data_IF_923631267613
#
_entry.id   IF_923631267613
#
_cell.length_a   1.000
_cell.length_b   1.000
_cell.length_c   1.000
_cell.angle_alpha   90.00
_cell.angle_beta   90.00
_cell.angle_gamma   90.00
#
_symmetry.space_group_name_H-M   'P 1'
#
loop_
_entity.id
_entity.type
_entity.pdbx_description
1 polymer ?
#
# COMPACT_ATOMS: atom_id res chain seq x y z
N UNK A 1 9.88 17.74 -21.27
CA UNK A 1 9.41 16.30 -20.89
C UNK A 1 10.61 16.46 -19.07
N UNK A 2 10.11 17.07 -18.32
CA UNK A 2 10.19 17.04 -17.25
C UNK A 2 10.18 15.88 -16.47
N UNK A 3 11.32 14.90 -16.27
CA UNK A 3 11.45 13.67 -15.61
C UNK A 3 11.85 13.89 -13.98
N UNK A 4 11.09 13.39 -13.17
CA UNK A 4 11.10 13.42 -12.15
C UNK A 4 12.42 12.14 -11.40
N UNK A 5 13.31 12.56 -11.79
CA UNK A 5 14.57 11.46 -11.11
C UNK A 5 14.83 11.71 -10.15
N UNK A 6 14.47 12.44 -8.83
CA UNK A 6 15.20 13.01 -7.58
C UNK A 6 14.13 11.70 -6.85
N UNK A 7 13.01 10.76 -6.99
CA UNK A 7 12.60 10.03 -6.50
C UNK A 7 12.68 8.35 -6.77
N UNK A 8 13.21 8.13 -7.51
CA UNK A 8 14.22 7.06 -8.02
C UNK A 8 14.72 6.15 -6.57
N UNK A 9 14.38 5.03 -6.31
CA UNK A 9 14.70 4.19 -5.27
C UNK A 9 16.08 4.03 -4.36
N UNK A 10 16.46 4.34 -3.78
CA UNK A 10 18.11 3.45 -2.67
C UNK A 10 17.52 2.29 -2.98
N UNK A 11 18.25 1.51 -4.00
CA UNK A 11 17.99 -0.16 -4.23
C UNK A 11 18.50 -0.77 -3.15
N UNK A 12 18.94 -0.03 -2.07
CA UNK A 12 19.29 -0.80 -0.66
C UNK A 12 18.10 -1.03 0.41
N UNK A 13 17.88 -2.35 0.66
CA UNK A 13 17.51 -2.74 1.75
C UNK A 13 18.06 -2.17 2.92
N UNK A 14 18.16 -0.67 3.71
CA UNK A 14 18.40 -0.60 5.01
C UNK A 14 17.09 0.32 5.55
N UNK A 15 16.83 -0.78 6.83
CA UNK A 15 15.83 -0.54 7.66
C UNK A 15 15.88 1.12 8.47
N UNK A 16 16.07 1.89 7.81
CA UNK A 16 16.27 3.21 8.28
C UNK A 16 15.34 4.37 7.50
N UNK A 17 15.03 4.90 8.67
CA UNK A 17 13.98 5.99 8.28
C UNK A 17 14.38 6.91 7.08
N UNK A 18 13.68 6.71 6.25
CA UNK A 18 13.82 7.59 5.19
C UNK A 18 13.90 8.86 5.09
N UNK A 19 14.69 9.56 5.25
CA UNK A 19 14.91 10.88 5.42
C UNK A 19 14.12 11.73 4.14
N UNK A 20 13.65 12.74 4.81
CA UNK A 20 12.26 13.52 4.02
C UNK A 20 11.21 12.83 3.93
N UNK A 21 10.62 11.89 4.23
CA UNK A 21 9.51 11.24 4.40
C UNK A 21 8.13 11.82 4.69
N UNK A 22 7.17 12.71 4.92
CA UNK A 22 5.81 12.92 5.51
C UNK A 22 5.21 12.34 5.63
N UNK A 23 5.27 12.39 7.48
CA UNK A 23 4.14 11.01 7.84
C UNK A 23 2.85 11.96 7.98
N UNK A 24 1.47 10.68 8.20
CA UNK A 24 0.45 11.27 8.49
C UNK A 24 -0.28 10.02 9.21
N UNK A 25 -0.18 10.56 10.87
CA UNK A 25 -0.82 9.69 11.84
C UNK A 25 0.73 8.64 12.08
N UNK A 26 2.31 8.70 11.91
CA UNK A 26 2.60 7.79 12.36
C UNK A 26 2.97 7.21 11.03
N UNK A 27 2.29 7.40 9.80
CA UNK A 27 2.43 6.38 8.96
C UNK A 27 2.94 7.31 7.49
N UNK A 28 3.92 7.04 7.09
CA UNK A 28 4.78 7.37 5.74
C UNK A 28 3.19 7.89 4.52
N UNK A 29 3.58 9.01 4.06
CA UNK A 29 2.76 9.62 3.20
C UNK A 29 2.88 8.54 1.58
N UNK A 30 3.73 7.72 1.24
CA UNK A 30 4.02 7.44 0.03
C UNK A 30 4.72 5.70 0.40
N UNK A 31 3.77 5.08 0.14
CA UNK A 31 3.81 3.54 0.05
C UNK A 31 4.20 2.90 -0.88
N UNK A 32 5.32 2.03 -0.45
CA UNK A 32 5.96 1.27 -1.80
C UNK A 32 5.79 -0.06 -1.85
N UNK A 33 4.72 -0.64 -2.00
CA UNK A 33 3.96 -1.62 -2.24
C UNK A 33 4.04 -2.74 -3.21
N UNK A 34 4.99 -3.56 -3.97
CA UNK A 34 5.09 -4.37 -5.04
C UNK A 34 3.95 -4.63 -6.01
N UNK A 35 3.91 -4.49 -7.25
CA UNK A 35 2.28 -4.80 -8.05
C UNK A 35 1.93 -6.55 -7.87
N UNK A 36 1.22 -7.19 -7.61
CA UNK A 36 0.59 -8.88 -7.54
C UNK A 36 1.28 -8.80 -9.39
N UNK A 37 2.08 -9.70 -9.24
CA UNK A 37 2.76 -10.07 -10.40
C UNK A 37 2.37 -11.56 -10.63
N UNK A 38 2.67 -12.46 -10.05
CA UNK A 38 2.51 -13.84 -9.79
C UNK A 38 1.37 -14.16 -9.81
N UNK A 39 0.38 -14.31 -9.18
CA UNK A 39 -0.78 -14.94 -8.69
C UNK A 39 -1.96 -13.97 -9.72
N UNK A 40 -1.82 -13.14 -10.05
CA UNK A 40 -3.11 -12.15 -10.43
C UNK A 40 -4.04 -13.45 -10.98
N UNK A 41 -5.43 -13.47 -10.26
CA UNK A 41 -6.65 -13.94 -10.74
C UNK A 41 -7.43 -12.93 -11.72
N UNK A 42 -7.56 -11.49 -11.39
CA UNK A 42 -7.75 -11.01 -11.97
C UNK A 42 -6.87 -9.03 -12.51
N UNK A 43 -7.28 -8.48 -13.41
CA UNK A 43 -6.79 -7.44 -14.34
C UNK A 43 -6.29 -6.26 -13.38
N UNK A 44 -6.87 -5.83 -12.39
CA UNK A 44 -7.04 -4.99 -11.45
C UNK A 44 -6.88 -5.49 -9.98
N UNK A 45 -6.27 -6.76 -9.97
CA UNK A 45 -6.34 -7.17 -8.49
C UNK A 45 -5.14 -6.28 -7.54
N UNK A 46 -5.34 -5.58 -6.87
CA UNK A 46 -4.54 -5.22 -5.39
C UNK A 46 -3.84 -5.74 -5.02
N UNK A 47 -2.66 -5.50 -4.43
CA UNK A 47 -1.52 -6.21 -3.61
C UNK A 47 -2.40 -6.45 -2.10
N UNK A 48 -2.44 -7.54 -1.43
CA UNK A 48 -3.21 -7.35 0.03
C UNK A 48 -2.66 -6.75 0.97
N UNK A 49 -0.80 -6.15 0.87
CA UNK A 49 -0.29 -5.84 1.71
C UNK A 49 -0.43 -4.31 1.55
N UNK A 50 -0.87 -3.46 0.52
CA UNK A 50 -1.24 -2.23 0.05
C UNK A 50 -2.99 -2.23 0.91
N UNK A 51 -3.66 -2.71 1.29
CA UNK A 51 -4.77 -2.37 1.73
C UNK A 51 -4.93 -2.87 3.43
N UNK A 52 -3.62 -3.39 3.78
CA UNK A 52 -3.45 -3.53 5.12
C UNK A 52 -2.69 -1.97 6.37
N UNK A 53 -2.81 -1.41 5.09
CA UNK A 53 -2.06 0.05 5.72
C UNK A 53 -2.94 1.22 6.05
N UNK A 54 -4.44 1.16 5.30
CA UNK A 54 -5.38 1.68 5.42
C UNK A 54 -6.38 0.89 6.68
N UNK A 55 -6.12 -0.14 6.67
CA UNK A 55 -7.32 -0.95 7.56
C UNK A 55 -6.44 -0.91 9.21
N UNK A 56 -5.25 -0.65 8.98
CA UNK A 56 -4.48 -0.50 10.45
C UNK A 56 -4.86 1.10 11.00
N UNK A 57 -4.53 1.89 9.92
CA UNK A 57 -4.56 3.47 10.02
C UNK A 57 -5.95 3.87 10.63
N UNK A 58 -7.21 3.32 9.84
CA UNK A 58 -8.75 3.35 10.04
C UNK A 58 -9.44 2.65 10.78
N UNK A 59 -9.25 1.32 10.78
CA UNK A 59 -10.04 0.79 11.56
C UNK A 59 -9.74 -0.13 13.21
N UNK A 60 -10.53 -0.63 13.70
CA UNK A 60 -9.95 -1.50 14.51
C UNK A 60 -10.50 -2.86 14.72
N UNK A 61 -10.60 -3.87 15.43
CA UNK A 61 -10.98 -5.26 15.25
C UNK A 61 -12.05 -5.10 15.75
N UNK A 62 -13.13 -5.64 14.60
CA UNK A 62 -14.41 -5.79 14.95
C UNK A 62 -15.41 -5.09 13.96
N UNK A 63 -14.75 -3.32 13.67
CA UNK A 63 -14.95 -2.93 12.56
C UNK A 63 -15.16 -3.56 11.60
N UNK A 64 -16.97 -2.77 10.49
CA UNK A 64 -17.13 -3.21 9.52
C UNK A 64 -16.27 -2.28 8.60
N UNK A 65 -15.86 -2.97 7.70
CA UNK A 65 -15.19 -2.22 6.69
C UNK A 65 -16.13 -2.44 5.24
N UNK A 66 -16.50 -1.67 4.30
CA UNK A 66 -17.17 -1.45 3.10
C UNK A 66 -15.96 -1.20 1.93
N UNK A 67 -16.09 -1.49 0.93
CA UNK A 67 -15.45 -1.85 -0.33
C UNK A 67 -16.39 -2.27 -1.81
N UNK A 68 -16.94 -0.53 -2.00
CA UNK A 68 -18.21 -1.01 -3.25
C UNK A 68 -17.35 -1.56 -5.02
N UNK A 69 -16.14 -1.41 -4.54
CA UNK A 69 -15.49 -2.21 -5.94
C UNK A 69 -14.15 -3.16 -5.44
N UNK A 70 -14.93 -3.86 -5.01
CA UNK A 70 -14.20 -5.28 -4.32
C UNK A 70 -13.37 -5.66 -5.74
N UNK A 71 -13.82 -6.24 -6.98
CA UNK A 71 -12.90 -6.58 -7.70
C UNK A 71 -12.32 -7.49 -7.39
N UNK A 72 -10.98 -7.79 -7.24
CA UNK A 72 -10.59 -9.74 -6.69
C UNK A 72 -10.76 -9.77 -5.14
N UNK A 73 -11.41 -8.86 -4.77
CA UNK A 73 -11.77 -9.25 -3.33
C UNK A 73 -10.54 -8.98 -2.40
N UNK A 74 -9.27 -8.21 -2.67
CA UNK A 74 -8.41 -7.91 -1.56
C UNK A 74 -8.72 -7.33 -0.50
N UNK A 75 -9.82 -6.54 -0.60
CA UNK A 75 -10.19 -6.08 1.17
C UNK A 75 -10.94 -6.75 1.73
N UNK A 76 -11.45 -8.03 1.34
CA UNK A 76 -12.19 -8.93 2.39
C UNK A 76 -11.07 -9.97 2.53
N UNK A 77 -9.75 -9.88 1.82
CA UNK A 77 -9.07 -10.81 2.47
C UNK A 77 -7.98 -10.48 3.42
N UNK A 78 -7.67 -9.01 3.40
CA UNK A 78 -6.95 -8.36 3.98
C UNK A 78 -7.62 -7.60 5.76
N UNK A 79 -9.14 -8.00 5.35
CA UNK A 79 -10.11 -7.29 6.84
C UNK A 79 -10.01 -8.78 7.88
#
# INVERSE_FOLDING_TARGET
MIWFFTNSLPQNKTSGTVQNVRTVNGIPNIWRVNRATSDRLHNAQKPVELIDIPLLAGSNQGDKVLDLFGGSGSTLIAA
#
